data_IF_897208065145
#
_entry.id   IF_897208065145
#
_cell.length_a   1.000
_cell.length_b   1.000
_cell.length_c   1.000
_cell.angle_alpha   90.00
_cell.angle_beta   90.00
_cell.angle_gamma   90.00
#
_symmetry.space_group_name_H-M   'P 1'
#
loop_
_entity.id
_entity.type
_entity.pdbx_description
1 polymer ?
#
# COMPACT_ATOMS: atom_id res chain seq x y z
N UNK A 1 -6.39 -5.23 -19.04
CA UNK A 1 -5.70 -5.03 -17.65
C UNK A 1 -6.87 -5.05 -16.68
N UNK A 2 -7.94 -5.70 -16.23
CA UNK A 2 -9.06 -6.22 -15.07
C UNK A 2 -8.68 -7.55 -15.02
N UNK A 3 -7.70 -8.36 -16.31
CA UNK A 3 -7.47 -9.63 -16.20
C UNK A 3 -6.24 -9.67 -15.41
N UNK A 4 -5.11 -8.47 -15.65
CA UNK A 4 -3.92 -8.56 -15.08
C UNK A 4 -4.16 -8.45 -13.25
N UNK A 5 -5.02 -6.66 -13.28
CA UNK A 5 -5.17 -7.02 -11.71
C UNK A 5 -5.96 -8.12 -10.88
N UNK A 6 -6.63 -8.51 -11.90
CA UNK A 6 -7.44 -10.04 -11.26
C UNK A 6 -6.61 -11.53 -10.75
N UNK A 7 -5.54 -11.76 -12.07
CA UNK A 7 -4.51 -12.46 -11.79
C UNK A 7 -3.54 -12.38 -10.51
N UNK A 8 -3.15 -11.32 -10.75
CA UNK A 8 -2.32 -9.93 -9.09
C UNK A 8 -2.55 -10.61 -7.95
N UNK A 9 -4.29 -10.20 -8.32
CA UNK A 9 -4.84 -9.79 -6.93
C UNK A 9 -5.11 -11.42 -6.41
N UNK A 10 -5.46 -12.11 -6.94
CA UNK A 10 -5.78 -13.39 -7.10
C UNK A 10 -4.11 -14.64 -6.47
N UNK A 11 -2.90 -14.13 -6.79
CA UNK A 11 -2.07 -14.71 -6.74
C UNK A 11 -1.14 -14.18 -5.52
N UNK A 12 -1.62 -13.11 -4.95
CA UNK A 12 -1.30 -12.77 -3.46
C UNK A 12 -2.49 -12.95 -2.63
N UNK A 13 -3.80 -13.38 -3.02
CA UNK A 13 -4.30 -14.04 -1.99
C UNK A 13 -5.52 -12.89 -1.43
N UNK A 14 -5.52 -12.10 -2.34
CA UNK A 14 -6.60 -10.58 -1.83
C UNK A 14 -8.15 -11.15 -2.62
N UNK A 15 -8.17 -11.76 -3.46
CA UNK A 15 -9.15 -12.41 -4.07
C UNK A 15 -9.02 -14.04 -4.13
N UNK A 16 -10.55 -14.71 -4.01
CA UNK A 16 -10.21 -15.98 -4.85
C UNK A 16 -11.11 -16.06 -5.62
N UNK A 17 -10.81 -17.58 -6.46
CA UNK A 17 -11.21 -17.38 -7.92
C UNK A 17 -11.86 -18.93 -8.10
N UNK A 18 -12.70 -18.80 -8.28
CA UNK A 18 -13.58 -20.14 -8.31
C UNK A 18 -14.62 -20.52 -9.78
N UNK A 19 -14.35 -21.18 -10.38
CA UNK A 19 -15.15 -21.43 -11.76
C UNK A 19 -15.00 -20.03 -12.68
N UNK A 20 -14.07 -19.23 -12.62
CA UNK A 20 -14.55 -18.40 -13.23
C UNK A 20 -15.19 -16.96 -12.19
N UNK A 21 -14.86 -17.05 -11.33
CA UNK A 21 -15.99 -16.03 -10.14
C UNK A 21 -14.73 -15.76 -9.43
N UNK A 22 -14.76 -14.59 -9.06
CA UNK A 22 -14.11 -13.52 -8.12
C UNK A 22 -14.68 -13.21 -7.09
N UNK A 23 -14.23 -13.60 -5.69
CA UNK A 23 -14.68 -12.61 -4.18
C UNK A 23 -13.31 -12.11 -3.54
N UNK A 24 -13.76 -11.52 -2.88
CA UNK A 24 -12.63 -10.88 -1.67
C UNK A 24 -12.57 -12.08 -0.92
N UNK A 25 -11.38 -12.14 -0.41
CA UNK A 25 -10.68 -13.07 0.20
C UNK A 25 -11.47 -12.23 2.02
N UNK A 26 -10.82 -13.29 3.13
CA UNK A 26 -11.78 -13.07 4.45
C UNK A 26 -11.41 -11.46 4.74
N UNK A 27 -9.76 -11.47 4.21
CA UNK A 27 -8.90 -10.44 5.12
C UNK A 27 -9.34 -9.44 4.34
N UNK A 28 -9.22 -9.23 2.60
CA UNK A 28 -9.69 -8.19 1.69
C UNK A 28 -11.19 -7.72 2.17
N UNK A 29 -12.25 -8.74 2.35
CA UNK A 29 -13.80 -8.49 2.88
C UNK A 29 -13.48 -7.61 4.56
N UNK A 30 -12.51 -8.21 5.45
CA UNK A 30 -12.50 -7.20 5.98
C UNK A 30 -11.72 -5.69 6.57
N UNK A 31 -11.12 -5.51 5.60
CA UNK A 31 -9.77 -4.57 6.00
C UNK A 31 -9.86 -3.62 4.67
N UNK A 32 -10.15 -4.26 3.45
CA UNK A 32 -9.95 -3.45 2.30
C UNK A 32 -11.44 -3.11 1.76
N UNK A 33 -12.77 -3.48 2.47
CA UNK A 33 -14.22 -2.95 1.73
C UNK A 33 -14.30 -1.67 2.56
N UNK A 34 -14.57 -1.12 2.00
CA UNK A 34 -15.09 0.65 2.36
C UNK A 34 -16.14 0.91 3.08
N UNK A 35 -15.73 0.94 4.40
CA UNK A 35 -17.28 1.76 5.49
C UNK A 35 -17.21 -0.11 6.46
N UNK A 36 -16.13 -1.24 6.31
CA UNK A 36 -15.94 -1.74 6.93
C UNK A 36 -15.14 -1.82 8.16
N UNK A 37 -15.78 -2.42 9.49
CA UNK A 37 -15.17 -2.02 10.58
C UNK A 37 -13.78 -2.03 10.92
N UNK A 38 -12.92 -2.41 10.00
CA UNK A 38 -11.55 -2.54 9.85
C UNK A 38 -11.12 -2.04 8.23
N UNK A 39 -11.66 -1.30 8.18
CA UNK A 39 -11.51 -0.32 6.72
C UNK A 39 -10.24 0.97 6.98
N UNK A 40 -9.17 -0.51 6.27
CA UNK A 40 -7.85 0.30 5.90
C UNK A 40 -7.52 0.76 5.12
N UNK A 41 -8.15 0.57 3.73
CA UNK A 41 -8.61 1.63 2.40
C UNK A 41 -7.30 2.45 2.27
N UNK A 42 -8.32 4.19 3.02
CA UNK A 42 -7.86 5.07 3.20
C UNK A 42 -6.30 5.35 3.66
N UNK A 43 -5.73 4.57 4.72
CA UNK A 43 -4.81 4.26 5.49
C UNK A 43 -3.51 4.03 3.93
N UNK A 44 -4.17 3.27 2.82
CA UNK A 44 -3.46 2.38 2.07
C UNK A 44 -2.91 3.34 1.21
N UNK A 45 -4.18 4.12 0.75
CA UNK A 45 -4.22 5.32 -0.10
C UNK A 45 -3.50 6.41 0.21
N UNK A 46 -3.58 7.25 1.23
CA UNK A 46 -3.18 8.25 1.58
C UNK A 46 -1.41 8.16 2.61
N UNK A 47 -1.46 7.26 3.45
CA UNK A 47 -0.28 6.80 4.04
C UNK A 47 0.52 5.87 3.09
N UNK A 48 0.67 5.12 2.93
CA UNK A 48 1.30 4.22 2.38
C UNK A 48 1.82 4.61 0.63
N UNK A 49 0.51 5.02 -0.04
CA UNK A 49 0.78 5.21 -1.91
C UNK A 49 1.60 6.40 -1.94
N UNK A 50 0.68 7.71 -0.79
CA UNK A 50 1.11 9.32 -1.43
C UNK A 50 2.08 9.55 -0.39
N UNK A 51 2.40 8.92 0.79
CA UNK A 51 3.77 9.61 1.61
C UNK A 51 4.48 8.61 1.74
N UNK A 52 4.77 7.20 2.36
CA UNK A 52 5.61 6.21 2.64
C UNK A 52 6.41 6.01 1.10
N UNK A 53 5.44 5.34 0.22
CA UNK A 53 5.97 4.55 -0.68
C UNK A 53 7.01 6.11 -1.79
N UNK A 54 6.77 7.02 -1.87
CA UNK A 54 7.91 8.17 -2.80
C UNK A 54 9.12 7.95 -1.72
N UNK A 55 9.30 7.87 -0.64
CA UNK A 55 10.49 7.84 0.93
C UNK A 55 11.18 6.88 0.50
N UNK A 56 10.62 5.22 0.30
CA UNK A 56 11.25 3.93 -0.30
C UNK A 56 11.89 4.26 -1.46
N UNK A 57 11.64 5.49 -2.35
CA UNK A 57 12.83 5.16 -3.07
C UNK A 57 14.03 6.10 -3.27
N UNK A 58 14.09 6.79 -2.29
CA UNK A 58 15.05 6.89 -2.23
C UNK A 58 16.34 6.57 -1.05
N UNK A 59 15.69 4.82 -1.11
CA UNK A 59 16.69 3.81 -0.15
C UNK A 59 18.11 4.29 -0.26
N UNK A 60 18.22 4.11 -1.69
CA UNK A 60 19.77 4.25 -2.24
C UNK A 60 20.55 5.15 -1.49
N UNK A 61 20.44 6.45 -2.18
CA UNK A 61 20.96 7.61 -1.44
C UNK A 61 21.27 7.78 0.27
N UNK A 62 19.97 7.32 0.64
CA UNK A 62 20.43 7.11 2.28
C UNK A 62 21.38 5.88 2.68
N UNK A 63 21.11 5.20 2.33
CA UNK A 63 22.32 3.69 2.74
C UNK A 63 24.04 4.03 2.08
N UNK A 64 24.13 4.99 0.83
CA UNK A 64 25.39 5.94 0.70
C UNK A 64 25.70 6.89 1.12
N UNK A 65 24.55 7.56 2.42
CA UNK A 65 25.06 8.76 2.57
C UNK A 65 24.84 10.62 1.87
N UNK A 66 24.21 10.13 1.19
CA UNK A 66 24.51 11.01 -0.38
C UNK A 66 23.11 11.87 -0.60
N UNK A 67 22.04 11.45 0.27
CA UNK A 67 20.86 12.13 0.59
C UNK A 67 20.90 13.57 0.95
N UNK A 68 20.28 14.27 0.31
CA UNK A 68 20.20 15.61 0.83
C UNK A 68 19.45 15.97 1.76
N UNK A 69 20.56 16.30 2.87
CA UNK A 69 19.34 16.75 4.19
C UNK A 69 17.82 17.14 4.23
N UNK A 70 17.77 18.37 3.14
CA UNK A 70 16.77 19.00 2.98
C UNK A 70 15.68 17.90 2.40
N UNK A 71 15.93 16.46 1.96
CA UNK A 71 14.96 15.80 1.02
C UNK A 71 14.20 14.46 2.36
N UNK A 72 14.46 14.67 3.37
CA UNK A 72 14.01 13.61 4.66
C UNK A 72 13.04 14.82 5.58
N UNK A 73 13.11 16.04 5.60
CA UNK A 73 12.58 16.85 6.07
C UNK A 73 10.79 16.62 6.61
N UNK A 74 10.46 15.77 5.48
CA UNK A 74 8.68 15.70 5.75
C UNK A 74 8.78 14.01 7.16
N UNK A 75 9.45 13.16 7.03
CA UNK A 75 9.24 11.96 8.20
C UNK A 75 9.75 12.21 9.04
N UNK A 76 10.69 13.23 9.47
CA UNK A 76 10.99 13.34 10.75
C UNK A 76 9.50 14.59 11.47
N UNK A 77 9.28 15.64 10.46
CA UNK A 77 8.14 16.44 10.72
C UNK A 77 6.50 15.22 11.04
N UNK A 78 6.87 14.05 10.24
CA UNK A 78 5.70 13.36 10.57
C UNK A 78 5.65 12.41 11.92
N UNK A 79 6.61 12.22 12.32
CA UNK A 79 7.01 11.54 13.03
C UNK A 79 6.72 12.23 14.59
N UNK A 80 6.66 13.93 14.62
CA UNK A 80 6.81 14.87 15.75
C UNK A 80 5.60 15.40 16.67
N UNK A 81 4.42 14.54 16.01
CA UNK A 81 3.02 14.83 16.59
C UNK A 81 3.07 13.45 17.71
#
# INVERSE_FOLDING_TARGET
RITTLVTALTSIGALEAEQGRFANSPAAEQFLVRGAKYDFGDYLRYQIDKQMYPFLQQLNEVMEGTLDPDSVDSYAHWMSD
#
